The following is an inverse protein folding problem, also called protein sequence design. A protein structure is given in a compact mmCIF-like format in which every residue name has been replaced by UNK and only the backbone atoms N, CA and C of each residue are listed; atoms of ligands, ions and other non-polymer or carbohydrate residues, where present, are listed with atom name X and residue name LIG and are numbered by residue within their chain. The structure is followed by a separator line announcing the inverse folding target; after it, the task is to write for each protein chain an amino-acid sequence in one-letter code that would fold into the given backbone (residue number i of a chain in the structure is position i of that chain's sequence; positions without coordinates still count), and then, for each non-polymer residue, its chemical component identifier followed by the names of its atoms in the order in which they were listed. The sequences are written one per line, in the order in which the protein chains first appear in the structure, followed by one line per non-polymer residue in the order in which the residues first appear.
data_IF_056855726975
#
_entry.id   IF_056855726975
#
_cell.length_a   1.000
_cell.length_b   1.000
_cell.length_c   1.000
_cell.angle_alpha   90.00
_cell.angle_beta   90.00
_cell.angle_gamma   90.00
#
_symmetry.space_group_name_H-M   'P 1'
#
loop_
_entity.id
_entity.type
_entity.pdbx_description
1 polymer ?
#
# COMPACT_ATOMS: atom_id res chain seq x y z
N UNK A 1 1.18 -11.03 -6.71
CA UNK A 1 2.86 -11.87 -6.71
C UNK A 1 2.53 -12.79 -7.36
N UNK A 2 2.11 -13.69 -7.06
CA UNK A 2 2.49 -15.25 -7.42
C UNK A 2 1.64 -14.72 -8.97
N UNK A 3 0.56 -14.59 -9.49
CA UNK A 3 0.08 -14.27 -10.85
C UNK A 3 0.73 -13.24 -11.81
N UNK A 4 1.81 -12.44 -11.27
CA UNK A 4 2.95 -11.74 -12.04
C UNK A 4 3.94 -12.94 -12.12
N UNK A 5 4.66 -13.29 -11.27
CA UNK A 5 5.27 -14.48 -11.12
C UNK A 5 5.02 -15.17 -12.55
N UNK A 6 3.95 -15.70 -12.41
CA UNK A 6 3.07 -17.01 -13.75
C UNK A 6 2.84 -16.08 -15.20
N UNK A 7 3.48 -15.40 -14.98
CA UNK A 7 3.16 -13.97 -16.47
C UNK A 7 1.39 -13.64 -16.55
N UNK A 8 0.72 -13.04 -15.88
CA UNK A 8 -0.13 -12.93 -15.37
C UNK A 8 -0.41 -11.32 -15.31
N UNK A 9 -1.21 -10.62 -16.25
CA UNK A 9 -1.26 -9.23 -15.58
C UNK A 9 -2.68 -8.86 -14.50
N UNK A 10 -2.60 -8.36 -13.66
CA UNK A 10 -3.46 -8.12 -12.44
C UNK A 10 -3.85 -6.97 -13.33
N UNK A 11 -5.47 -6.93 -12.33
CA UNK A 11 -6.52 -6.09 -12.22
C UNK A 11 -6.49 -5.75 -10.66
N UNK A 12 -6.15 -4.76 -9.94
CA UNK A 12 -6.15 -4.55 -8.35
C UNK A 12 -6.62 -3.31 -7.94
N UNK A 13 -7.30 -3.65 -6.91
CA UNK A 13 -7.68 -2.13 -6.12
C UNK A 13 -6.35 -1.36 -5.70
N UNK A 14 -6.11 -0.43 -5.67
CA UNK A 14 -5.40 0.87 -4.90
C UNK A 14 -5.71 0.87 -3.68
N UNK A 15 -5.10 0.14 -2.66
CA UNK A 15 -4.73 0.09 -1.12
C UNK A 15 -4.07 -0.61 -0.72
N UNK A 16 -3.64 -0.29 0.13
CA UNK A 16 -2.59 -0.72 0.99
C UNK A 16 -1.36 -1.46 -0.02
N UNK A 17 -0.57 -3.00 0.50
CA UNK A 17 0.69 -3.14 -0.05
C UNK A 17 0.19 -3.61 -1.69
N UNK A 18 -1.33 -3.59 -1.99
CA UNK A 18 -1.58 -3.72 -3.33
C UNK A 18 -0.66 -2.81 -4.51
N UNK A 19 -0.61 -1.46 -3.60
CA UNK A 19 -0.20 -0.11 -4.34
C UNK A 19 1.38 -0.97 -4.81
N UNK A 20 1.92 -1.38 -4.43
CA UNK A 20 3.67 -1.91 -4.25
C UNK A 20 3.49 -2.63 -5.48
N UNK A 21 2.60 -3.52 -5.71
CA UNK A 21 2.76 -4.66 -6.66
C UNK A 21 2.10 -3.66 -7.93
N UNK A 22 1.68 -2.57 -7.83
CA UNK A 22 1.68 -2.16 -9.16
C UNK A 22 2.56 -1.27 -10.21
N UNK A 23 3.42 -0.46 -8.97
CA UNK A 23 4.85 0.11 -9.10
C UNK A 23 4.43 1.53 -9.55
N UNK A 24 3.29 2.58 -8.82
CA UNK A 24 3.22 3.87 -9.30
C UNK A 24 4.39 4.76 -9.35
N UNK A 25 4.05 5.66 -10.47
CA UNK A 25 5.33 6.78 -10.67
C UNK A 25 4.95 7.98 -11.00
N UNK A 26 5.70 8.68 -10.57
CA UNK A 26 5.73 10.00 -10.29
C UNK A 26 5.67 11.06 -11.63
N UNK A 27 6.19 12.63 -11.78
CA UNK A 27 5.79 13.15 -12.89
C UNK A 27 7.22 12.64 -13.54
N UNK A 28 7.97 12.24 -12.99
CA UNK A 28 9.44 12.09 -13.70
C UNK A 28 10.02 10.92 -14.46
N UNK A 29 8.70 9.81 -13.45
CA UNK A 29 8.69 7.96 -14.22
C UNK A 29 9.24 7.46 -13.03
N UNK A 30 9.61 8.17 -12.06
CA UNK A 30 10.28 7.78 -11.11
C UNK A 30 9.56 7.02 -10.24
N UNK A 31 9.97 5.86 -10.03
CA UNK A 31 8.80 4.56 -8.80
C UNK A 31 8.58 5.20 -7.35
N UNK A 32 7.82 5.41 -6.99
CA UNK A 32 6.71 5.66 -5.62
C UNK A 32 6.99 4.77 -4.73
N UNK A 33 7.74 5.13 -3.94
CA UNK A 33 8.46 4.02 -3.02
C UNK A 33 7.05 4.72 -2.05
N UNK A 34 6.63 3.78 -1.35
CA UNK A 34 5.68 3.93 -0.06
C UNK A 34 6.27 3.70 1.36
N UNK A 35 6.56 5.05 2.34
CA UNK A 35 6.78 5.46 3.25
C UNK A 35 5.76 4.88 4.24
N UNK A 36 5.89 4.92 5.54
CA UNK A 36 5.00 5.48 6.91
C UNK A 36 3.86 6.20 7.30
N UNK A 37 4.25 7.13 5.97
CA UNK A 37 3.67 8.58 5.80
C UNK A 37 2.50 8.16 4.74
N UNK A 38 2.82 7.62 4.20
CA UNK A 38 2.12 7.06 2.58
C UNK A 38 0.44 6.90 2.73
N UNK A 39 -0.49 7.51 2.76
CA UNK A 39 -2.17 6.60 2.99
C UNK A 39 -2.12 5.47 1.95
N UNK A 40 -3.08 4.61 2.92
CA UNK A 40 -3.68 3.89 2.64
C UNK A 40 -4.44 3.04 0.98
N UNK A 41 -4.68 4.43 0.80
CA UNK A 41 -4.66 4.99 -1.07
C UNK A 41 -4.63 6.45 -1.08
N UNK A 42 -4.05 6.70 -2.25
CA UNK A 42 -3.77 7.96 -3.30
C UNK A 42 -5.16 8.53 -4.13
N UNK A 43 -6.44 7.99 -3.86
CA UNK A 43 -7.42 8.32 -4.98
C UNK A 43 -6.97 8.74 -5.92
N UNK A 44 -6.25 8.29 -6.98
CA UNK A 44 -5.96 8.54 -8.15
C UNK A 44 -4.98 10.01 -8.38
N UNK A 45 -4.48 10.26 -7.47
CA UNK A 45 -2.95 11.33 -7.22
C UNK A 45 -2.13 10.78 -7.92
N UNK A 46 -1.63 9.28 -8.46
CA UNK A 46 -0.64 8.76 -9.02
C UNK A 46 -1.53 7.93 -10.57
N UNK A 47 -1.39 8.20 -11.45
CA UNK A 47 -2.01 7.54 -12.49
C UNK A 47 -1.49 6.51 -13.32
N UNK A 48 0.08 6.83 -13.34
CA UNK A 48 0.96 6.03 -14.22
C UNK A 48 1.41 4.63 -13.27
N UNK A 49 1.39 3.72 -13.64
CA UNK A 49 1.64 2.94 -13.15
C UNK A 49 2.68 1.61 -13.83
N UNK A 50 2.98 0.60 -13.89
CA UNK A 50 3.15 -0.38 -14.52
C UNK A 50 2.72 -1.46 -15.44
N UNK A 51 2.58 -1.69 -16.43
CA UNK A 51 1.90 -1.94 -17.85
C UNK A 51 1.30 -3.22 -17.36
N UNK A 52 1.70 -4.00 -16.35
CA UNK A 52 1.17 -4.89 -16.25
C UNK A 52 0.21 -5.42 -15.26
N UNK A 53 -0.38 -3.99 -14.67
CA UNK A 53 -1.32 -3.00 -13.78
C UNK A 53 -2.73 -2.67 -14.09
N UNK A 54 -3.53 -2.88 -14.31
CA UNK A 54 -4.53 -2.19 -14.52
C UNK A 54 -5.74 -1.86 -12.66
N UNK A 55 -4.98 -0.53 -12.63
CA UNK A 55 -5.53 -0.51 -11.34
C UNK A 55 -7.08 0.34 -11.08
N UNK A 56 -7.66 -0.14 -10.10
CA UNK A 56 -8.92 0.63 -9.40
C UNK A 56 -8.86 1.26 -8.01
N UNK A 57 -9.52 1.90 -8.57
CA UNK A 57 -9.41 3.30 -7.33
C UNK A 57 -10.64 3.17 -6.76
N UNK A 58 -10.32 3.62 -5.26
CA UNK A 58 -11.94 3.50 -4.18
C UNK A 58 -12.13 4.99 -4.25
N UNK A 59 -13.29 4.49 -4.17
CA UNK A 59 -14.19 5.48 -4.62
C UNK A 59 -14.75 6.34 -3.40
N UNK A 60 -14.83 5.46 -2.28
CA UNK A 60 -14.67 5.86 -0.86
C UNK A 60 -14.22 5.39 0.18
N UNK A 61 -14.21 5.77 1.40
CA UNK A 61 -13.88 5.08 2.70
C UNK A 61 -15.17 4.43 3.57
N UNK A 62 -15.03 3.58 4.12
CA UNK A 62 -16.42 3.49 4.91
C UNK A 62 -15.48 2.95 6.47
N UNK A 63 -16.40 2.76 7.98
CA UNK A 63 -15.58 2.24 8.72
C UNK A 63 -16.16 1.26 8.73
N UNK A 64 -15.28 0.18 8.98
CA UNK A 64 -16.18 -1.61 9.23
C UNK A 64 -15.34 -1.96 10.95
N UNK A 65 -16.04 -2.82 11.61
CA UNK A 65 -15.68 -3.47 12.96
C UNK A 65 -16.80 -4.11 13.45
N UNK A 66 -16.51 -4.28 14.93
CA UNK A 66 -17.19 -4.75 15.97
C UNK A 66 -16.67 -4.48 17.50
N UNK A 67 -17.74 -4.13 18.27
CA UNK A 67 -17.03 -4.44 19.43
C UNK A 67 -15.80 -5.13 20.21
N UNK A 68 -15.96 -6.03 19.23
CA UNK A 68 -14.76 -7.50 19.32
C UNK A 68 -13.87 -7.23 18.49
N UNK A 69 -13.45 -6.49 17.47
CA UNK A 69 -12.61 -5.79 16.22
C UNK A 69 -12.20 -4.82 16.35
N UNK A 70 -11.16 -4.45 16.12
CA UNK A 70 -10.93 -3.04 16.24
C UNK A 70 -12.12 -2.36 15.10
N UNK A 71 -12.23 -1.02 14.69
CA UNK A 71 -13.11 -0.26 13.94
C UNK A 71 -11.85 0.37 13.27
N UNK A 72 -11.88 0.45 12.11
CA UNK A 72 -11.03 0.56 11.12
C UNK A 72 -11.73 1.40 9.51
N UNK A 73 -10.96 1.92 8.99
CA UNK A 73 -11.41 2.56 7.55
C UNK A 73 -10.84 1.47 6.72
N UNK A 74 -12.21 1.25 5.72
CA UNK A 74 -11.87 0.36 4.85
C UNK A 74 -12.25 0.98 3.43
N UNK A 75 -11.30 0.69 2.22
CA UNK A 75 -11.66 1.47 1.26
C UNK A 75 -12.16 0.98 0.03
N UNK A 76 -13.43 1.50 -0.29
CA UNK A 76 -14.53 0.91 -1.17
C UNK A 76 -14.75 1.00 -2.44
N UNK A 77 -14.41 0.14 -3.14
CA UNK A 77 -14.54 0.49 -5.13
C UNK A 77 -15.75 1.02 -5.55
N UNK A 78 -16.00 1.41 -6.82
CA UNK A 78 -17.60 1.59 -7.54
C UNK A 78 -17.32 0.66 -7.77
N UNK A 79 -18.51 -0.54 -7.82
CA UNK A 79 -18.86 -1.61 -9.08
C UNK A 79 -18.50 -1.27 -10.50
N UNK A 80 -19.34 -0.05 -11.08
CA UNK A 80 -18.55 0.22 -12.41
C UNK A 80 -17.64 0.56 -12.42
N UNK A 81 -16.80 1.09 -12.27
CA UNK A 81 -15.33 1.42 -12.22
C UNK A 81 -14.43 -0.08 -12.46
N UNK A 82 -14.91 -0.93 -11.41
CA UNK A 82 -14.74 -2.34 -11.66
C UNK A 82 -15.07 -2.84 -12.70
N UNK A 83 -16.28 -2.56 -13.02
CA UNK A 83 -16.65 -3.42 -14.27
C UNK A 83 -15.87 -2.43 -15.98
N UNK A 84 -15.96 -1.02 -15.54
CA UNK A 84 -15.25 -0.66 -17.26
C UNK A 84 -13.74 -1.37 -16.66
N UNK A 85 -12.64 -1.40 -16.20
CA UNK A 85 -11.93 -2.41 -15.90
C UNK A 85 -11.82 -3.51 -16.15
N UNK A 86 -12.71 -4.41 -15.98
CA UNK A 86 -12.87 -5.69 -16.70
C UNK A 86 -12.89 -5.64 -18.05
N UNK A 87 -14.17 -5.08 -18.34
CA UNK A 87 -14.19 -4.93 -19.70
C UNK A 87 -12.87 -4.24 -20.78
N UNK A 88 -12.13 -3.46 -20.21
CA UNK A 88 -10.72 -3.01 -20.61
C UNK A 88 -10.10 -4.18 -20.87
N UNK A 89 -9.85 -5.23 -19.97
CA UNK A 89 -9.17 -5.85 -20.06
C UNK A 89 -9.34 -7.14 -21.16
N UNK A 90 -11.34 -7.33 -20.82
CA UNK A 90 -11.74 -7.96 -22.07
C UNK A 90 -11.50 -8.10 -23.65
N UNK A 91 -11.58 -6.73 -23.81
CA UNK A 91 -11.45 -6.28 -25.14
C UNK A 91 -9.37 -6.44 -25.39
N UNK A 92 -8.56 -6.19 -25.15
CA UNK A 92 -7.48 -6.51 -25.07
C UNK A 92 -7.02 -8.11 -25.76
N UNK A 93 -6.21 -7.69 -26.84
CA UNK A 93 -5.34 -9.14 -27.53
C UNK A 93 -5.08 -9.60 -26.56
N UNK A 94 -4.88 -11.34 -27.05
CA UNK A 94 -4.25 -11.97 -26.28
C UNK A 94 -2.63 -11.94 -26.55
N UNK A 95 -2.43 -11.42 -27.50
CA UNK A 95 -1.08 -10.78 -27.15
C UNK A 95 -0.76 -9.59 -26.41
N UNK A 96 -1.28 -8.52 -26.78
CA UNK A 96 -1.16 -7.57 -25.40
C UNK A 96 -1.27 -7.87 -24.10
N UNK A 97 -2.83 -8.99 -23.25
CA UNK A 97 -2.25 -9.41 -22.25
C UNK A 97 -1.20 -10.52 -21.94
N UNK A 98 -0.51 -11.25 -23.12
CA UNK A 98 0.78 -12.04 -22.59
C UNK A 98 1.84 -10.92 -22.57
N UNK A 99 2.09 -9.75 -23.35
CA UNK A 99 3.11 -8.81 -22.85
C UNK A 99 3.10 -8.04 -22.02
N UNK A 100 2.11 -7.89 -21.43
CA UNK A 100 1.43 -7.34 -20.02
C UNK A 100 2.17 -7.73 -19.18
N UNK A 101 1.37 -9.18 -19.30
CA UNK A 101 1.75 -10.58 -18.11
C UNK A 101 3.40 -10.59 -17.76
N UNK A 102 4.23 -10.89 -19.27
CA UNK A 102 5.48 -10.78 -19.02
C UNK A 102 6.45 -9.56 -18.80
N UNK A 103 6.17 -8.63 -18.59
CA UNK A 103 6.63 -7.55 -18.18
C UNK A 103 6.22 -7.48 -17.10
N UNK A 104 4.76 -8.14 -16.23
CA UNK A 104 5.05 -7.40 -14.74
C UNK A 104 5.73 -9.00 -14.49
N UNK A 105 6.25 -10.39 -14.52
CA UNK A 105 6.75 -11.33 -14.34
C UNK A 105 8.08 -10.81 -14.47
N UNK A 106 8.73 -10.06 -15.59
CA UNK A 106 9.82 -9.66 -15.52
C UNK A 106 10.54 -8.19 -14.39
N UNK A 107 10.05 -7.39 -14.13
CA UNK A 107 9.80 -6.61 -12.98
C UNK A 107 9.39 -7.11 -11.86
N UNK A 108 8.96 -8.39 -11.16
CA UNK A 108 8.39 -9.24 -9.82
C UNK A 108 9.52 -9.59 -9.34
N UNK A 109 10.12 -10.31 -10.58
CA UNK A 109 11.75 -11.32 -10.57
C UNK A 109 13.17 -10.41 -11.14
N UNK A 110 12.68 -8.63 -11.08
CA UNK A 110 13.85 -7.90 -10.80
C UNK A 110 14.71 -7.78 -9.52
N UNK A 111 15.50 -7.50 -9.51
CA UNK A 111 16.43 -6.84 -8.15
C UNK A 111 15.69 -5.51 -7.62
N UNK A 112 15.31 -4.78 -8.16
CA UNK A 112 14.09 -3.38 -7.84
C UNK A 112 13.01 -3.95 -7.25
N UNK A 113 12.14 -5.08 -7.71
CA UNK A 113 11.21 -5.57 -6.60
C UNK A 113 12.04 -6.45 -5.52
N UNK A 114 11.29 -5.94 -4.26
CA UNK A 114 11.36 -6.53 -3.27
C UNK A 114 10.75 -7.90 -3.15
N UNK A 115 9.57 -8.50 -4.56
CA UNK A 115 9.12 -9.41 -4.17
C UNK A 115 9.53 -11.29 -4.83
N UNK A 116 10.63 -11.28 -4.46
CA UNK A 116 11.24 -12.26 -5.13
C UNK A 116 11.95 -12.75 -3.64
N UNK A 117 12.05 -14.20 -3.46
CA UNK A 117 12.44 -14.40 -2.26
C UNK A 117 13.98 -13.92 -1.65
N UNK A 118 14.50 -14.08 -3.14
CA UNK A 118 16.23 -13.93 -3.06
C UNK A 118 16.28 -12.40 -2.43
N UNK A 119 15.47 -11.66 -3.17
CA UNK A 119 15.68 -9.90 -2.19
C UNK A 119 14.65 -10.05 -1.57
N UNK A 120 13.95 -10.51 -0.75
CA UNK A 120 13.82 -10.63 0.70
C UNK A 120 14.46 -10.98 1.77
N UNK A 121 15.26 -11.91 1.36
CA UNK A 121 16.06 -13.10 2.01
C UNK A 121 17.26 -11.93 2.37
N UNK A 122 17.81 -11.31 1.33
CA UNK A 122 18.97 -10.39 1.18
C UNK A 122 18.95 -8.80 2.44
N UNK A 123 17.31 -8.10 1.76
CA UNK A 123 16.69 -7.12 2.87
C UNK A 123 16.64 -7.53 4.16
N UNK A 124 16.25 -9.09 4.71
CA UNK A 124 15.64 -8.98 5.49
C UNK A 124 16.34 -8.98 6.84
N UNK A 125 18.18 -10.10 5.85
CA UNK A 125 19.36 -10.18 6.83
C UNK A 125 19.87 -8.85 7.02
N UNK A 126 20.02 -7.95 6.05
CA UNK A 126 20.27 -6.55 5.61
C UNK A 126 19.48 -5.64 6.96
N UNK A 127 18.58 -5.44 7.24
CA UNK A 127 17.82 -5.09 7.93
C UNK A 127 18.30 -5.63 9.33
N UNK A 128 18.45 -6.45 9.51
CA UNK A 128 18.87 -7.58 10.80
C UNK A 128 19.83 -6.66 11.02
N UNK A 129 21.16 -7.06 10.31
CA UNK A 129 22.24 -6.28 10.82
C UNK A 129 22.19 -4.60 11.37
N UNK A 130 21.19 -3.80 10.31
CA UNK A 130 21.20 -2.62 11.19
C UNK A 130 20.34 -2.22 12.20
N UNK A 131 19.49 -3.35 12.48
CA UNK A 131 18.55 -3.60 13.96
C UNK A 131 19.89 -3.88 14.75
N UNK A 132 20.59 -4.74 14.83
CA UNK A 132 21.67 -5.39 16.16
C UNK A 132 22.68 -3.82 16.54
N UNK A 133 22.42 -2.96 15.12
CA UNK A 133 23.42 -1.83 15.31
C UNK A 133 22.69 -0.66 15.92
N UNK A 134 21.84 -0.53 15.87
CA UNK A 134 20.34 0.76 16.21
C UNK A 134 19.81 0.16 17.29
N UNK A 135 19.89 -0.91 17.59
CA UNK A 135 19.08 -1.31 18.67
C UNK A 135 18.93 -0.83 19.65
N UNK A 136 18.37 0.12 20.59
CA UNK A 136 18.39 0.27 21.94
C UNK A 136 17.41 -0.28 22.85
N UNK A 137 17.58 -1.18 23.86
CA UNK A 137 16.40 -1.47 25.16
C UNK A 137 15.53 -0.68 25.37
N UNK A 138 14.05 -0.80 25.07
CA UNK A 138 13.24 0.74 26.12
C UNK A 138 13.14 0.17 27.46
N UNK A 139 13.39 1.42 28.14
CA UNK A 139 13.44 1.71 29.46
C UNK A 139 12.16 0.85 29.73
N UNK A 140 12.30 0.37 31.01
CA UNK A 140 10.78 -0.61 31.37
C UNK A 140 9.75 0.00 32.05
N UNK A 141 10.34 1.11 32.72
CA UNK A 141 9.81 1.96 33.17
C UNK A 141 9.92 3.46 33.22
N UNK A 142 9.22 4.70 33.24
CA UNK A 142 9.61 5.88 33.19
C UNK A 142 8.73 6.10 34.14
N UNK A 143 9.75 6.92 35.33
CA UNK A 143 8.62 7.52 36.56
C UNK A 143 8.99 8.94 36.10
N UNK A 144 7.96 9.59 36.15
CA UNK A 144 8.15 11.24 35.78
C UNK A 144 6.98 11.69 37.45
N UNK A 145 7.93 12.95 38.10
CA UNK A 145 7.37 13.44 39.05
C UNK A 145 5.93 14.50 38.89
N UNK A 146 5.38 14.51 39.16
CA UNK A 146 4.51 15.62 38.61
C UNK A 146 4.30 16.40 39.27
N UNK A 147 4.89 17.81 39.46
CA UNK A 147 5.14 18.69 40.47
C UNK A 147 3.73 19.86 40.36
N UNK A 148 3.15 19.59 39.24
CA UNK A 148 1.74 20.24 38.70
C UNK A 148 1.21 19.86 37.95
N UNK A 149 -0.34 19.60 37.78
CA UNK A 149 -0.84 19.03 36.74
C UNK A 149 -1.70 20.86 36.34
N UNK A 150 -1.17 21.02 34.76
CA UNK A 150 -1.97 22.50 34.46
C UNK A 150 -3.67 21.50 34.52
N UNK A 151 -4.19 22.32 35.10
CA UNK A 151 -5.67 22.29 35.29
C UNK A 151 -6.40 23.30 34.35
N UNK A 152 -6.74 22.45 33.21
CA UNK A 152 -7.23 22.63 31.60
C UNK A 152 -8.23 23.06 32.54
N UNK A 153 -8.92 23.73 32.73
CA UNK A 153 -10.31 23.97 32.42
C UNK A 153 -10.94 24.35 31.51
N UNK A 154 -12.13 22.94 31.46
CA UNK A 154 -12.41 22.69 30.42
C UNK A 154 -13.78 23.58 30.30
N UNK A 155 -13.59 24.85 29.54
CA UNK A 155 -15.03 25.60 29.73
C UNK A 155 -15.91 24.86 28.17
N UNK A 156 -17.03 24.16 28.51
CA UNK A 156 -18.13 23.45 27.32
C UNK A 156 -18.57 24.91 27.40
N UNK A 157 -18.92 25.30 25.86
CA UNK A 157 -19.77 26.21 25.64
C UNK A 157 -20.46 25.00 25.47
N UNK A 158 -21.88 25.26 26.20
CA UNK A 158 -23.45 24.83 25.94
C UNK A 158 -23.62 25.62 24.80
N UNK A 159 -23.88 25.13 23.35
CA UNK A 159 -24.09 25.53 22.29
C UNK A 159 -26.02 25.25 22.48
N UNK A 160 -27.11 26.13 23.13
CA UNK A 160 -28.28 25.50 22.55
C UNK A 160 -28.89 25.66 21.36
#
# INVERSE_FOLDING_TARGET
TESMMAGTMIIANVTGGMQDQMRFEDENGDWIKFDENFPSNHFGTYKKCGKWALPVFPSNTSMVGSPKTPYIWDDRLDFRELADTLMESYKMSKEEIKERGLAGREWVTSDESMASAKNMNKNIISNFDKLFETWKPRPNFHFSKIDKLPIKTLTHKLVY
#
